data_IF_584034964047
#
_entry.id   IF_584034964047
#
_cell.length_a   1.000
_cell.length_b   1.000
_cell.length_c   1.000
_cell.angle_alpha   90.00
_cell.angle_beta   90.00
_cell.angle_gamma   90.00
#
_symmetry.space_group_name_H-M   'P 1'
#
loop_
_entity.id
_entity.type
_entity.pdbx_description
1 polymer ?
#
# COMPACT_ATOMS: atom_id res chain seq x y z
N UNK A 1 -16.07 24.62 -24.11
CA UNK A 1 -16.42 24.82 -22.92
C UNK A 1 -16.99 23.70 -22.58
N UNK A 2 -16.83 22.43 -22.33
CA UNK A 2 -18.21 21.96 -21.88
C UNK A 2 -17.89 21.54 -20.35
N UNK A 3 -18.46 21.29 -19.64
CA UNK A 3 -18.92 20.81 -18.29
C UNK A 3 -18.97 19.54 -17.75
N UNK A 4 -17.96 19.41 -17.08
CA UNK A 4 -17.88 17.51 -16.70
C UNK A 4 -19.06 17.41 -15.49
N UNK A 5 -19.71 16.44 -15.27
CA UNK A 5 -20.79 16.25 -14.55
C UNK A 5 -20.07 15.52 -13.33
N UNK A 6 -19.65 16.26 -12.30
CA UNK A 6 -19.15 15.38 -11.03
C UNK A 6 -20.52 14.38 -10.31
N UNK A 7 -20.09 12.91 -10.95
CA UNK A 7 -21.04 12.22 -10.07
C UNK A 7 -20.76 11.88 -8.48
N UNK A 8 -22.02 12.33 -7.85
CA UNK A 8 -21.82 12.55 -6.48
C UNK A 8 -22.13 10.92 -5.97
N UNK A 9 -20.53 10.65 -4.63
CA UNK A 9 -20.40 9.70 -4.14
C UNK A 9 -21.48 9.62 -3.41
N UNK A 10 -21.61 7.89 -3.08
CA UNK A 10 -23.26 7.57 -2.29
C UNK A 10 -22.28 7.10 -0.77
N UNK A 11 -22.70 7.89 0.40
CA UNK A 11 -22.48 7.66 1.53
C UNK A 11 -22.69 6.20 1.86
N UNK A 12 -23.34 5.80 1.69
CA UNK A 12 -23.92 4.29 2.52
C UNK A 12 -22.83 3.20 1.80
N UNK A 13 -22.32 3.43 0.83
CA UNK A 13 -21.63 2.17 0.08
C UNK A 13 -19.92 2.41 1.32
N UNK A 14 -20.19 1.03 2.46
CA UNK A 14 -19.09 0.37 3.21
C UNK A 14 -17.81 0.33 2.10
N UNK A 15 -16.62 0.66 1.77
CA UNK A 15 -15.77 -0.22 0.82
C UNK A 15 -15.46 -1.21 1.14
N UNK A 16 -15.86 -1.90 0.29
CA UNK A 16 -15.59 -3.66 0.92
C UNK A 16 -14.45 -4.20 0.33
N UNK A 17 -13.61 -4.93 2.04
CA UNK A 17 -12.71 -5.51 2.07
C UNK A 17 -11.35 -4.55 1.45
N UNK A 18 -11.18 -3.56 2.57
CA UNK A 18 -9.06 -3.59 3.02
C UNK A 18 -8.49 -4.66 2.44
N UNK A 19 -8.06 -5.63 1.70
CA UNK A 19 -7.30 -6.72 1.37
C UNK A 19 -6.22 -5.93 1.48
N UNK A 20 -5.14 -5.82 1.98
CA UNK A 20 -4.01 -5.73 2.04
C UNK A 20 -2.94 -7.26 1.10
N UNK A 21 -3.06 -7.24 -0.23
CA UNK A 21 -2.14 -7.82 -0.47
C UNK A 21 -0.70 -7.67 -0.70
N UNK A 22 -0.16 -8.21 0.81
CA UNK A 22 1.29 -8.07 0.88
C UNK A 22 1.87 -9.37 -0.09
N UNK A 23 2.28 -9.24 -0.96
CA UNK A 23 2.76 -9.73 -2.20
C UNK A 23 4.06 -10.47 -2.35
N UNK A 24 3.89 -11.51 -1.66
CA UNK A 24 5.68 -11.98 -1.83
C UNK A 24 5.53 -12.76 -2.88
N UNK A 25 6.37 -11.69 -3.87
CA UNK A 25 6.40 -12.51 -5.38
C UNK A 25 7.86 -13.68 -5.17
N UNK A 26 7.52 -14.48 -5.20
CA UNK A 26 9.04 -15.76 -5.86
C UNK A 26 8.79 -15.86 -7.47
N UNK A 27 9.96 -15.50 -7.93
CA UNK A 27 10.34 -15.35 -9.61
C UNK A 27 10.25 -16.34 -10.06
N UNK A 28 9.33 -17.75 -10.17
CA UNK A 28 9.67 -18.67 -10.81
C UNK A 28 7.81 -19.07 -11.41
N UNK A 29 8.55 -19.10 -13.07
CA UNK A 29 7.24 -19.04 -14.14
C UNK A 29 6.12 -20.35 -13.98
N UNK A 30 5.10 -19.87 -13.39
CA UNK A 30 4.03 -20.72 -13.75
C UNK A 30 3.30 -21.34 -12.32
N UNK A 31 2.24 -21.17 -11.96
CA UNK A 31 1.78 -21.61 -10.66
C UNK A 31 1.97 -20.39 -9.42
N UNK A 32 1.59 -19.33 -9.52
CA UNK A 32 1.47 -18.77 -7.75
C UNK A 32 1.08 -19.80 -6.81
N UNK A 33 2.01 -20.49 -6.53
CA UNK A 33 0.87 -20.95 -5.51
C UNK A 33 0.71 -20.29 -4.18
N UNK A 34 -0.40 -19.57 -3.74
CA UNK A 34 -0.88 -19.01 -2.70
C UNK A 34 -0.29 -19.78 -1.01
N UNK A 35 0.12 -19.30 -0.54
CA UNK A 35 0.05 -20.08 0.87
C UNK A 35 -0.14 -18.95 1.84
N UNK A 36 -1.14 -19.43 3.32
CA UNK A 36 -1.25 -18.79 4.34
C UNK A 36 0.01 -19.30 5.27
N UNK A 37 0.44 -18.34 6.06
CA UNK A 37 1.38 -18.80 7.53
C UNK A 37 0.54 -18.58 8.54
N UNK A 38 0.34 -19.24 9.18
CA UNK A 38 -0.36 -19.20 10.37
C UNK A 38 0.75 -19.19 11.71
N UNK A 39 0.95 -19.01 12.57
CA UNK A 39 1.29 -18.56 14.03
C UNK A 39 2.85 -18.33 13.24
N UNK A 40 2.84 -17.44 13.03
CA UNK A 40 3.86 -16.94 12.34
C UNK A 40 4.61 -15.80 13.16
N UNK A 41 4.25 -15.84 14.42
CA UNK A 41 5.07 -14.95 15.82
C UNK A 41 5.22 -13.64 15.77
N UNK A 42 4.25 -12.80 14.28
CA UNK A 42 4.09 -11.38 14.72
C UNK A 42 3.10 -10.85 15.42
N UNK A 43 3.41 -10.09 16.29
CA UNK A 43 2.29 -9.46 17.08
C UNK A 43 1.42 -9.16 16.74
N UNK A 44 -0.11 -9.17 17.19
CA UNK A 44 -1.37 -8.47 16.48
C UNK A 44 -1.03 -7.13 16.51
N UNK A 45 -0.59 -6.68 17.24
CA UNK A 45 -0.35 -4.99 18.03
C UNK A 45 0.25 -4.71 16.35
N UNK A 46 1.38 -5.12 16.40
CA UNK A 46 2.47 -4.67 15.06
C UNK A 46 1.64 -4.64 13.21
N UNK A 47 0.58 -5.77 13.65
CA UNK A 47 -0.39 -5.94 12.19
C UNK A 47 -1.29 -5.04 12.17
N UNK A 48 -1.83 -4.96 13.18
CA UNK A 48 -2.67 -3.73 13.45
C UNK A 48 -2.10 -1.85 13.89
N UNK A 49 -1.40 -1.79 13.69
CA UNK A 49 -0.66 -0.38 13.96
C UNK A 49 -0.46 -0.09 12.55
N UNK A 50 0.79 -1.23 11.54
CA UNK A 50 0.59 -0.91 10.37
C UNK A 50 -0.98 -0.91 9.70
N UNK A 51 -1.75 -1.73 9.44
CA UNK A 51 -3.28 -1.57 8.94
C UNK A 51 -3.70 -0.21 9.51
N UNK A 52 -3.21 0.58 10.93
CA UNK A 52 -4.03 2.29 11.18
C UNK A 52 -3.25 2.99 10.19
N UNK A 53 -1.99 2.97 10.37
CA UNK A 53 -1.22 4.12 9.59
C UNK A 53 -1.63 3.88 7.90
N UNK A 54 -1.84 3.04 7.85
CA UNK A 54 -1.82 2.66 6.35
C UNK A 54 -3.43 3.14 5.89
N UNK A 55 -4.25 3.06 6.72
CA UNK A 55 -6.15 3.64 6.83
C UNK A 55 -6.02 4.76 6.98
N UNK A 56 -5.08 5.57 7.92
CA UNK A 56 -4.49 7.35 8.12
C UNK A 56 -4.67 7.41 6.98
N UNK A 57 -3.63 7.05 6.64
CA UNK A 57 -3.05 7.71 4.79
C UNK A 57 -4.11 8.01 3.64
N UNK A 58 -4.76 6.60 3.53
CA UNK A 58 -5.47 7.09 2.46
C UNK A 58 -6.64 7.24 2.82
N UNK A 59 -7.09 8.14 3.84
CA UNK A 59 -7.79 9.07 4.70
C UNK A 59 -7.50 10.11 4.75
N UNK A 60 -6.48 10.58 4.19
CA UNK A 60 -6.10 12.11 4.12
C UNK A 60 -6.32 12.28 2.68
N UNK A 61 -6.30 13.68 2.54
CA UNK A 61 -6.50 14.77 1.41
C UNK A 61 -6.38 14.08 -0.11
N UNK A 62 -6.53 14.19 -0.57
CA UNK A 62 -6.06 14.03 -1.93
C UNK A 62 -4.91 14.86 -2.52
N UNK A 63 -4.85 16.01 -2.09
CA UNK A 63 -3.43 17.16 -2.24
C UNK A 63 -2.61 16.75 -1.40
N UNK A 64 -2.55 15.97 -0.21
CA UNK A 64 -1.40 15.18 0.25
C UNK A 64 -0.97 13.99 -0.23
N UNK A 65 -2.13 13.30 -0.87
CA UNK A 65 -1.21 11.59 -1.43
C UNK A 65 -0.80 12.14 -2.64
N UNK A 66 -1.10 13.04 -3.43
CA UNK A 66 -1.13 13.26 -4.78
C UNK A 66 0.49 13.52 -4.60
N UNK A 67 1.00 14.43 -3.81
CA UNK A 67 2.31 14.87 -3.36
C UNK A 67 3.43 13.44 -3.67
N UNK A 68 2.98 12.32 -3.49
CA UNK A 68 3.93 10.85 -3.56
C UNK A 68 3.35 10.56 -5.06
N UNK A 69 2.27 11.07 -6.03
CA UNK A 69 2.07 10.30 -7.08
C UNK A 69 3.67 10.78 -8.21
N UNK A 70 3.58 9.47 -9.36
CA UNK A 70 4.76 9.33 -9.86
C UNK A 70 4.23 8.31 -10.93
N UNK A 71 4.53 8.97 -12.24
CA UNK A 71 4.41 7.70 -13.37
C UNK A 71 6.20 7.09 -13.32
N UNK A 72 6.86 7.32 -12.72
CA UNK A 72 7.96 6.48 -12.41
C UNK A 72 7.72 5.11 -11.20
N UNK A 73 8.30 3.73 -12.16
CA UNK A 73 7.91 3.05 -11.13
C UNK A 73 9.09 2.61 -10.76
N UNK A 74 10.18 3.13 -10.61
CA UNK A 74 11.45 2.97 -9.94
C UNK A 74 11.43 4.32 -8.59
N UNK A 75 10.70 5.13 -8.52
CA UNK A 75 10.38 6.10 -7.43
C UNK A 75 10.31 5.22 -6.45
N UNK A 76 11.37 5.59 -5.10
CA UNK A 76 11.20 4.19 -3.88
C UNK A 76 9.98 4.80 -2.92
N UNK A 77 9.73 5.90 -3.06
CA UNK A 77 7.95 6.01 -2.50
C UNK A 77 7.07 6.37 -3.87
N UNK A 78 5.95 5.78 -4.08
CA UNK A 78 5.13 6.15 -4.96
C UNK A 78 3.36 5.92 -4.91
N UNK A 79 2.64 6.96 -4.89
CA UNK A 79 1.15 6.74 -4.91
C UNK A 79 0.82 6.47 -5.97
N UNK A 80 -0.22 5.87 -6.42
CA UNK A 80 -0.54 5.13 -7.59
C UNK A 80 -2.55 5.24 -7.32
N UNK A 81 -2.80 5.57 -8.66
CA UNK A 81 -4.50 5.50 -8.94
C UNK A 81 -4.29 4.61 -10.06
N UNK A 82 -5.38 3.48 -10.18
CA UNK A 82 -5.45 2.48 -11.28
C UNK A 82 -6.16 3.26 -12.47
N UNK A 83 -6.12 4.63 -12.27
CA UNK A 83 -6.67 5.34 -13.64
C UNK A 83 -5.65 5.94 -15.03
N UNK A 84 -5.07 5.04 -15.25
CA UNK A 84 -4.23 4.68 -16.90
C UNK A 84 -5.18 4.41 -17.93
N UNK A 85 -6.21 6.21 -17.72
CA UNK A 85 -7.05 5.90 -19.29
C UNK A 85 -6.74 5.89 -20.53
N UNK A 86 -5.44 5.72 -20.61
CA UNK A 86 -5.24 5.40 -21.56
C UNK A 86 -4.52 4.08 -22.41
N UNK A 87 -4.25 2.87 -21.66
CA UNK A 87 -3.83 1.98 -21.80
C UNK A 87 -4.48 0.91 -21.68
N UNK A 88 -5.53 0.93 -20.17
CA UNK A 88 -6.16 -0.07 -19.25
C UNK A 88 -7.47 -0.52 -20.02
N UNK A 89 -7.43 -1.53 -20.29
CA UNK A 89 -9.15 -2.06 -20.91
C UNK A 89 -9.86 -3.00 -19.83
N UNK A 90 -9.03 -2.82 -18.91
CA UNK A 90 -9.82 -3.46 -17.49
C UNK A 90 -9.75 -2.62 -16.31
N UNK A 91 -10.59 -1.78 -15.76
CA UNK A 91 -11.05 -1.37 -14.57
C UNK A 91 -10.32 -2.04 -12.96
N UNK A 92 -9.41 -1.68 -12.79
CA UNK A 92 -9.33 -1.87 -11.37
C UNK A 92 -9.38 -0.84 -10.94
N UNK A 93 -10.13 -1.19 -9.43
CA UNK A 93 -10.71 0.43 -8.84
C UNK A 93 -9.15 -0.03 -7.71
N UNK A 94 -8.60 0.77 -7.79
CA UNK A 94 -7.07 0.67 -7.13
C UNK A 94 -6.48 1.97 -6.43
N UNK A 95 -6.30 2.28 -5.45
CA UNK A 95 -5.73 3.61 -4.62
C UNK A 95 -4.43 2.29 -3.92
N UNK A 96 -3.35 2.38 -4.10
CA UNK A 96 -1.83 1.95 -3.32
C UNK A 96 -0.91 3.02 -3.42
N UNK A 97 -0.29 2.52 -1.89
CA UNK A 97 1.09 3.09 -2.01
C UNK A 97 2.56 1.80 -2.14
N UNK A 98 3.31 2.07 -2.79
CA UNK A 98 4.48 1.71 -3.23
C UNK A 98 5.51 2.16 -2.27
N UNK A 99 5.79 1.58 -1.51
CA UNK A 99 7.61 2.07 -0.73
C UNK A 99 8.67 0.39 -0.65
N UNK A 100 10.15 1.34 -0.96
CA UNK A 100 11.03 0.28 -0.64
C UNK A 100 11.25 0.16 0.47
N UNK A 101 11.57 -1.04 1.06
CA UNK A 101 11.75 -1.39 2.35
C UNK A 101 12.78 -2.66 2.67
N UNK A 102 13.82 -2.55 2.27
CA UNK A 102 14.91 -3.50 2.45
C UNK A 102 16.29 -2.98 1.31
N UNK A 103 17.44 -2.64 2.69
CA UNK A 103 17.10 -2.79 3.98
C UNK A 103 16.53 -1.44 4.47
N UNK A 104 15.93 -1.23 5.60
CA UNK A 104 15.12 -0.55 5.99
C UNK A 104 15.24 1.18 6.32
N UNK A 105 16.58 0.68 6.59
CA UNK A 105 17.34 1.92 7.24
C UNK A 105 17.92 2.77 6.48
N UNK A 106 17.85 2.07 5.27
CA UNK A 106 18.02 3.29 4.09
C UNK A 106 16.75 4.03 3.47
N UNK A 107 15.89 3.42 3.43
CA UNK A 107 14.18 4.13 2.75
C UNK A 107 13.39 5.02 3.72
N UNK A 108 13.19 4.21 5.09
CA UNK A 108 12.66 4.70 6.02
C UNK A 108 12.30 6.50 5.92
N UNK A 109 13.58 7.30 5.93
CA UNK A 109 13.45 8.47 5.92
C UNK A 109 12.33 8.99 4.71
N UNK A 110 12.25 8.42 3.63
CA UNK A 110 11.82 8.81 2.39
C UNK A 110 9.95 8.36 2.61
N UNK A 111 9.56 7.66 3.41
CA UNK A 111 8.62 7.04 3.80
C UNK A 111 7.84 8.69 3.74
N UNK A 112 6.09 8.42 3.60
CA UNK A 112 5.39 9.47 4.58
C UNK A 112 5.38 9.69 5.81
N UNK A 113 5.85 11.21 5.96
CA UNK A 113 6.15 11.56 7.15
C UNK A 113 4.63 12.18 8.06
N UNK A 114 3.40 12.18 6.98
CA UNK A 114 1.75 12.17 7.44
C UNK A 114 1.52 10.92 6.77
N UNK A 115 0.44 10.47 7.84
CA UNK A 115 0.49 10.53 9.46
C UNK A 115 1.52 10.38 9.93
N UNK A 116 1.76 10.96 11.28
CA UNK A 116 3.00 10.90 12.44
C UNK A 116 3.48 9.40 12.27
N UNK A 117 2.18 8.84 13.10
CA UNK A 117 2.84 7.70 13.20
C UNK A 117 2.98 6.55 11.96
N UNK A 118 3.29 6.99 10.92
CA UNK A 118 2.50 6.06 9.66
C UNK A 118 4.86 5.27 9.64
N UNK A 119 5.53 6.10 9.41
CA UNK A 119 6.94 5.51 9.32
C UNK A 119 6.93 4.37 10.57
N UNK A 120 6.93 4.80 12.00
CA UNK A 120 7.18 3.94 12.98
C UNK A 120 6.25 2.43 12.92
N UNK A 121 4.89 2.57 12.78
CA UNK A 121 3.99 1.50 12.98
C UNK A 121 4.23 0.57 11.34
N UNK A 122 4.34 1.06 10.04
CA UNK A 122 5.15 0.56 9.03
C UNK A 122 6.45 0.08 8.88
N UNK A 123 7.05 0.61 9.49
CA UNK A 123 8.83 0.40 10.34
C UNK A 123 8.45 -1.02 10.63
N UNK A 124 7.86 -1.01 12.17
CA UNK A 124 7.95 -2.28 12.82
C UNK A 124 7.37 -3.52 12.12
N UNK A 125 6.65 -3.24 11.37
CA UNK A 125 5.89 -4.32 10.63
C UNK A 125 6.77 -5.02 9.22
N UNK A 126 7.64 -3.67 8.83
CA UNK A 126 8.14 -4.54 7.28
C UNK A 126 9.51 -5.19 8.15
N UNK A 127 10.05 -4.70 9.46
CA UNK A 127 10.97 -5.21 10.19
C UNK A 127 10.70 -6.71 10.28
N UNK A 128 9.23 -6.60 11.23
CA UNK A 128 8.83 -8.43 11.51
C UNK A 128 8.71 -9.12 10.58
N UNK A 129 8.21 -8.55 9.39
CA UNK A 129 8.07 -9.15 8.06
C UNK A 129 9.46 -9.53 7.45
N UNK A 130 10.39 -9.18 7.50
CA UNK A 130 12.01 -9.19 7.12
C UNK A 130 12.20 -10.54 7.46
N UNK A 131 12.30 -10.58 9.10
CA UNK A 131 12.33 -11.23 10.09
C UNK A 131 11.83 -13.19 9.84
N UNK A 132 10.39 -12.62 9.49
CA UNK A 132 9.52 -13.89 8.78
C UNK A 132 10.24 -14.72 7.92
N UNK A 133 10.80 -13.25 6.72
CA UNK A 133 11.12 -13.78 5.88
C UNK A 133 12.60 -14.75 5.85
N UNK A 134 13.39 -14.85 6.65
CA UNK A 134 14.36 -15.17 7.07
C UNK A 134 14.43 -16.70 6.95
N UNK A 135 12.97 -16.93 7.71
CA UNK A 135 12.56 -18.49 8.46
C UNK A 135 11.87 -19.24 7.69
N UNK A 136 11.36 -18.46 6.28
CA UNK A 136 10.61 -19.59 5.18
C UNK A 136 11.69 -19.75 4.18
#
# INVERSE_FOLDING_TARGET
MSKQRRSKRDPTRVPSAVIFYMQIIISTRLMQVLISVINHNIPPSVINGALDAAKAFFNMSSEEKMQLMSDDVWKPVRYGTSLNHVKDRVHFWRDFIKQYCNPISEWIDLWPSNPACYREQMGNYAEAVHELQKTL
#
